data_IF_145347397636
#
_entry.id   IF_145347397636
#
_cell.length_a   1.000
_cell.length_b   1.000
_cell.length_c   1.000
_cell.angle_alpha   90.00
_cell.angle_beta   90.00
_cell.angle_gamma   90.00
#
_symmetry.space_group_name_H-M   'P 1'
#
loop_
_entity.id
_entity.type
_entity.pdbx_description
1 polymer ?
#
# COMPACT_ATOMS: atom_id res chain seq x y z
N UNK A 1 -17.83 -30.10 -18.99
CA UNK A 1 -17.41 -30.01 -17.45
C UNK A 1 -16.11 -30.20 -16.70
N UNK A 2 -16.14 -31.69 -17.41
CA UNK A 2 -14.64 -32.41 -16.64
C UNK A 2 -13.69 -31.27 -17.98
N UNK A 3 -13.85 -31.67 -18.97
CA UNK A 3 -12.60 -30.72 -19.64
C UNK A 3 -12.06 -29.33 -19.20
N UNK A 4 -12.84 -28.62 -18.62
CA UNK A 4 -12.46 -27.42 -17.73
C UNK A 4 -11.68 -27.73 -16.46
N UNK A 5 -12.15 -28.46 -15.54
CA UNK A 5 -11.46 -29.14 -14.34
C UNK A 5 -9.97 -29.10 -15.14
N UNK A 6 -9.88 -30.18 -15.86
CA UNK A 6 -8.35 -30.60 -16.45
C UNK A 6 -7.29 -29.44 -16.68
N UNK A 7 -8.10 -28.47 -17.57
CA UNK A 7 -7.36 -27.49 -17.52
C UNK A 7 -6.81 -26.13 -16.63
N UNK A 8 -7.73 -26.14 -15.85
CA UNK A 8 -7.43 -25.23 -14.69
C UNK A 8 -6.25 -26.03 -13.68
N UNK A 9 -6.13 -27.37 -13.75
CA UNK A 9 -5.45 -28.17 -13.11
C UNK A 9 -3.43 -28.04 -13.86
N UNK A 10 -3.40 -27.90 -15.32
CA UNK A 10 -2.47 -28.04 -16.24
C UNK A 10 -1.75 -26.43 -15.80
N UNK A 11 -3.15 -25.45 -15.63
CA UNK A 11 -2.39 -23.97 -15.90
C UNK A 11 -1.83 -23.65 -14.17
N UNK A 12 -2.05 -24.79 -13.15
CA UNK A 12 -1.86 -24.56 -11.92
C UNK A 12 -0.58 -24.93 -11.54
N UNK A 13 0.33 -25.98 -11.99
CA UNK A 13 1.54 -27.06 -12.46
C UNK A 13 1.93 -26.47 -13.24
N UNK A 14 2.25 -25.35 -13.96
CA UNK A 14 3.25 -24.78 -14.98
C UNK A 14 4.15 -23.57 -13.52
N UNK A 15 5.16 -23.95 -13.26
CA UNK A 15 6.27 -23.59 -12.21
C UNK A 15 6.84 -22.09 -13.13
N UNK A 16 6.09 -21.44 -13.20
CA UNK A 16 6.47 -20.04 -14.22
C UNK A 16 5.52 -19.05 -13.83
N UNK A 17 5.44 -18.70 -12.17
CA UNK A 17 5.34 -17.16 -11.70
C UNK A 17 6.21 -16.81 -11.44
N UNK A 18 7.43 -15.99 -12.09
CA UNK A 18 8.42 -15.42 -11.57
C UNK A 18 7.48 -14.66 -10.49
N UNK A 19 8.27 -14.52 -8.87
CA UNK A 19 7.78 -13.74 -8.27
C UNK A 19 8.41 -12.15 -8.55
N UNK A 20 7.63 -11.78 -9.02
CA UNK A 20 7.76 -9.73 -9.13
C UNK A 20 7.51 -9.52 -7.52
N UNK A 21 8.05 -9.93 -6.65
CA UNK A 21 8.01 -9.53 -5.32
C UNK A 21 9.46 -9.09 -4.76
N UNK A 22 10.33 -8.68 -5.44
CA UNK A 22 11.21 -8.23 -4.54
C UNK A 22 12.99 -7.96 -5.55
N UNK A 23 12.23 -6.93 -6.22
CA UNK A 23 12.85 -5.90 -7.52
C UNK A 23 12.01 -4.61 -8.00
N UNK A 24 11.14 -4.17 -7.46
CA UNK A 24 10.58 -2.89 -8.05
C UNK A 24 11.19 -1.65 -7.68
N UNK A 25 12.35 -1.48 -7.38
CA UNK A 25 13.42 -0.36 -7.52
C UNK A 25 14.41 -0.66 -8.69
N UNK A 26 14.57 -1.06 -9.10
CA UNK A 26 15.24 -0.19 -10.93
C UNK A 26 14.12 -0.26 -12.02
N UNK A 27 14.10 0.70 -12.48
CA UNK A 27 13.51 0.64 -13.54
C UNK A 27 14.54 0.11 -14.44
N UNK A 28 13.90 -0.60 -15.12
CA UNK A 28 14.65 -0.73 -16.63
C UNK A 28 14.59 0.42 -17.42
N UNK A 29 15.69 0.96 -17.75
CA UNK A 29 15.81 1.93 -18.49
C UNK A 29 15.36 1.29 -20.08
N UNK A 30 13.85 1.59 -20.23
CA UNK A 30 13.37 1.41 -21.38
C UNK A 30 13.85 2.59 -22.54
N UNK A 31 14.64 2.52 -23.03
CA UNK A 31 14.65 3.49 -24.25
C UNK A 31 13.70 3.66 -25.00
N UNK A 32 12.89 4.86 -24.55
CA UNK A 32 11.50 4.58 -25.62
C UNK A 32 11.82 5.91 -26.56
N UNK A 33 12.00 5.38 -27.93
CA UNK A 33 12.07 6.44 -28.74
C UNK A 33 11.74 7.58 -28.49
N UNK A 34 12.02 8.64 -28.16
CA UNK A 34 11.12 10.35 -28.45
C UNK A 34 10.27 10.26 -29.07
N UNK A 35 10.24 9.91 -30.70
CA UNK A 35 9.23 10.10 -31.50
C UNK A 35 8.13 9.18 -31.72
N UNK A 36 8.48 7.35 -30.88
CA UNK A 36 7.43 6.86 -30.18
C UNK A 36 6.19 7.43 -29.13
N UNK A 37 7.24 8.01 -28.51
CA UNK A 37 6.74 8.27 -26.55
C UNK A 37 5.24 9.64 -27.70
N UNK A 38 5.92 10.63 -28.62
CA UNK A 38 4.76 11.72 -29.13
C UNK A 38 3.89 10.93 -29.58
N UNK A 39 4.10 9.57 -30.43
CA UNK A 39 3.49 8.67 -31.22
C UNK A 39 2.15 8.37 -30.37
N UNK A 40 2.36 7.50 -28.83
CA UNK A 40 1.97 7.64 -28.33
C UNK A 40 0.94 8.01 -27.26
N UNK A 41 1.69 9.30 -26.98
CA UNK A 41 0.64 10.14 -26.33
C UNK A 41 -0.85 10.84 -27.45
N UNK A 42 -0.40 10.88 -28.69
CA UNK A 42 -1.33 11.74 -29.59
C UNK A 42 -2.00 10.52 -29.80
N UNK A 43 -1.76 9.21 -29.75
CA UNK A 43 -2.67 7.95 -30.00
C UNK A 43 -3.59 8.17 -28.44
N UNK A 44 -3.42 7.84 -27.56
CA UNK A 44 -4.03 8.28 -26.42
C UNK A 44 -5.22 9.51 -26.22
N UNK A 45 -4.39 10.82 -26.49
CA UNK A 45 -5.66 11.73 -26.54
C UNK A 45 -6.66 11.84 -27.44
N UNK A 46 -6.59 11.27 -28.66
CA UNK A 46 -7.24 11.10 -29.51
C UNK A 46 -8.39 9.33 -29.23
N UNK A 47 -7.99 8.22 -28.62
CA UNK A 47 -8.62 7.45 -28.27
C UNK A 47 -9.82 7.98 -27.19
N UNK A 48 -9.33 9.04 -26.07
CA UNK A 48 -10.04 9.76 -25.26
C UNK A 48 -10.96 10.98 -25.94
N UNK A 49 -10.58 11.22 -26.97
CA UNK A 49 -11.65 11.88 -27.39
C UNK A 49 -11.05 13.71 -26.82
N UNK A 50 -9.93 13.88 -26.56
CA UNK A 50 -9.26 14.80 -25.56
C UNK A 50 -8.36 15.70 -26.80
N UNK A 51 -8.54 17.07 -26.73
CA UNK A 51 -7.70 17.69 -27.66
C UNK A 51 -5.91 18.05 -27.42
N UNK A 52 -6.05 17.98 -25.40
CA UNK A 52 -5.13 18.35 -24.92
C UNK A 52 -5.01 17.72 -23.59
N UNK A 53 -4.12 17.36 -23.19
CA UNK A 53 -3.86 16.75 -21.51
C UNK A 53 -4.59 17.60 -20.84
N UNK A 54 -5.11 16.92 -19.68
CA UNK A 54 -6.38 17.39 -18.92
C UNK A 54 -5.33 17.66 -17.60
N UNK A 55 -5.66 19.28 -16.87
CA UNK A 55 -5.22 19.33 -15.21
C UNK A 55 -5.32 18.40 -14.91
N UNK A 56 -4.89 17.52 -14.23
CA UNK A 56 -5.34 16.81 -12.71
C UNK A 56 -5.80 17.50 -11.89
N UNK A 57 -7.43 17.55 -11.54
CA UNK A 57 -7.98 18.07 -10.45
C UNK A 57 -7.92 17.16 -9.40
N UNK A 58 -7.05 18.15 -7.96
CA UNK A 58 -7.30 17.22 -6.54
C UNK A 58 -5.79 15.84 -6.83
N UNK A 59 -4.81 16.22 -7.68
CA UNK A 59 -3.49 15.76 -7.07
C UNK A 59 -3.41 16.23 -5.64
N UNK A 60 -2.52 15.48 -5.14
CA UNK A 60 -2.23 15.55 -4.21
C UNK A 60 -0.92 16.84 -3.75
N UNK A 61 -0.67 18.00 -3.15
CA UNK A 61 0.66 18.32 -3.21
C UNK A 61 1.55 17.86 -3.56
N UNK A 62 2.83 18.23 -3.94
CA UNK A 62 3.84 17.62 -3.83
C UNK A 62 4.75 16.91 -2.90
N UNK A 63 4.35 18.07 -1.88
CA UNK A 63 5.03 17.64 -0.78
C UNK A 63 4.10 16.36 -0.17
N UNK A 64 2.55 15.98 -0.11
CA UNK A 64 1.97 14.73 0.39
C UNK A 64 2.72 13.83 -0.78
N UNK A 65 2.75 14.10 -1.94
CA UNK A 65 3.46 12.76 -2.39
C UNK A 65 4.55 12.32 -2.03
N UNK A 66 5.39 13.32 -1.93
CA UNK A 66 6.65 13.03 -1.11
C UNK A 66 6.64 11.96 0.50
N UNK A 67 6.03 12.70 0.83
CA UNK A 67 5.41 12.19 2.01
C UNK A 67 5.29 10.38 2.27
N UNK A 68 4.45 10.16 1.22
CA UNK A 68 3.88 9.31 0.85
C UNK A 68 4.86 7.97 0.37
N UNK A 69 5.75 8.56 -0.54
CA UNK A 69 6.30 7.68 -1.22
C UNK A 69 7.74 7.07 -0.20
N UNK A 70 7.92 8.54 0.33
CA UNK A 70 8.90 8.41 1.62
C UNK A 70 8.35 7.10 2.81
N UNK A 71 6.84 7.44 3.03
CA UNK A 71 6.64 6.43 4.34
C UNK A 71 6.44 4.48 3.49
N UNK A 72 6.09 4.92 1.98
CA UNK A 72 6.00 3.63 1.13
C UNK A 72 7.25 3.22 1.20
N UNK A 73 8.72 3.92 1.25
CA UNK A 73 9.81 3.54 1.19
C UNK A 73 10.50 3.09 2.31
N UNK A 74 9.85 3.43 3.38
CA UNK A 74 10.02 2.66 4.53
C UNK A 74 9.86 1.05 5.14
N UNK A 75 11.15 0.27 5.47
CA UNK A 75 10.73 -1.27 5.78
C UNK A 75 10.61 -1.41 7.08
N UNK A 76 10.36 -0.40 7.62
CA UNK A 76 10.06 -0.40 9.07
C UNK A 76 8.74 0.42 9.17
N UNK A 77 6.99 -0.69 8.57
CA UNK A 77 6.03 0.39 9.44
C UNK A 77 5.43 0.81 10.38
N UNK A 78 5.26 1.77 10.96
CA UNK A 78 4.81 1.51 12.25
C UNK A 78 4.14 0.57 12.91
N UNK A 79 5.32 0.42 14.05
CA UNK A 79 4.83 -0.71 14.73
C UNK A 79 3.59 -1.04 15.53
N UNK A 80 2.83 -1.82 15.48
CA UNK A 80 1.34 -1.69 15.80
C UNK A 80 1.53 -1.31 17.33
N UNK A 81 0.47 -0.50 17.90
CA UNK A 81 0.58 -0.12 19.47
C UNK A 81 0.83 -2.04 20.10
N UNK A 82 2.29 -1.68 21.10
CA UNK A 82 1.81 -2.98 21.83
C UNK A 82 1.24 -3.11 22.44
N UNK A 83 0.28 -3.62 22.15
CA UNK A 83 -1.40 -4.16 22.77
C UNK A 83 -0.74 -4.50 24.16
N UNK A 84 -0.20 -5.26 24.43
CA UNK A 84 -0.09 -6.06 25.98
C UNK A 84 0.68 -5.08 26.84
N UNK A 85 1.29 -4.33 26.76
CA UNK A 85 2.05 -2.95 27.63
C UNK A 85 0.83 -1.73 27.53
N UNK A 86 0.02 -1.70 26.61
CA UNK A 86 -1.38 -0.91 26.87
C UNK A 86 -3.02 -1.62 28.13
N UNK A 87 -2.56 -2.73 27.63
CA UNK A 87 -3.44 -3.99 28.27
C UNK A 87 -3.12 -4.03 30.13
N UNK A 88 -1.61 -4.07 30.13
CA UNK A 88 -1.02 -3.90 31.22
C UNK A 88 -1.04 -2.67 32.30
N UNK A 89 -0.94 -1.91 31.61
CA UNK A 89 -0.91 -0.58 31.43
C UNK A 89 -2.73 -0.01 32.51
N UNK A 90 -3.63 -0.49 31.29
CA UNK A 90 -5.16 -0.52 31.57
C UNK A 90 -5.83 -0.91 33.09
N UNK A 91 -5.06 -2.21 33.19
CA UNK A 91 -5.42 -3.35 34.61
C UNK A 91 -4.59 -2.32 36.02
N UNK A 92 -3.16 -1.85 35.50
CA UNK A 92 -2.84 -0.95 36.47
C UNK A 92 -3.52 0.26 36.44
N UNK A 93 -3.77 0.66 36.06
CA UNK A 93 -4.72 1.57 36.68
C UNK A 93 -5.79 1.41 37.16
N UNK A 94 -6.50 0.20 36.45
CA UNK A 94 -8.01 0.01 37.24
C UNK A 94 -7.68 -0.66 38.90
N UNK A 95 -6.89 -1.26 38.68
CA UNK A 95 -6.04 -2.05 40.31
C UNK A 95 -5.89 -0.18 41.19
N UNK A 96 -4.91 0.50 41.08
CA UNK A 96 -4.96 1.53 41.29
C UNK A 96 -5.75 2.59 41.66
N UNK A 97 -7.11 2.88 40.99
CA UNK A 97 -8.64 3.42 41.04
C UNK A 97 -9.12 2.25 42.16
N UNK A 98 -9.43 1.00 42.50
CA UNK A 98 -9.88 0.19 43.62
C UNK A 98 -9.46 0.39 44.80
N UNK A 99 -8.02 0.59 44.78
CA UNK A 99 -7.43 0.58 46.43
C UNK A 99 -7.57 2.23 47.13
N UNK A 100 -7.67 3.20 46.03
CA UNK A 100 -7.54 4.37 46.56
C UNK A 100 -9.46 4.82 47.20
N UNK A 101 -10.13 3.50 46.78
CA UNK A 101 -11.89 4.12 46.95
C UNK A 101 -12.09 3.54 48.33
N UNK A 102 -11.47 1.95 48.82
CA UNK A 102 -11.44 1.58 49.98
C UNK A 102 -10.72 2.39 50.71
N UNK A 103 -9.89 3.00 50.44
CA UNK A 103 -9.37 3.75 51.74
C UNK A 103 -9.68 4.96 52.43
N UNK A 104 -10.60 5.62 51.11
CA UNK A 104 -11.56 6.36 51.75
C UNK A 104 -13.06 6.15 52.34
N UNK A 105 -13.30 5.26 52.73
CA UNK A 105 -14.49 4.48 53.29
C UNK A 105 -14.41 4.15 54.42
N UNK A 106 -13.11 4.43 54.97
CA UNK A 106 -12.77 3.59 56.32
C UNK A 106 -12.30 4.53 57.37
N UNK A 107 -12.66 5.81 57.16
CA UNK A 107 -12.45 7.01 57.97
C UNK A 107 -13.51 7.77 58.36
#
# INVERSE_FOLDING_TARGET
MRACLLLCAALALAPSWPRVAAAIFEPPIIDIEPERLEHIKTQILSKLGLSSRPTPQGAPPRDVVRQILARAADPHPERPPEYENSMREIIAIAHRACDKNVTSLSG
#
